data_IF_657567896562
#
_entry.id   IF_657567896562
#
_cell.length_a   1.000
_cell.length_b   1.000
_cell.length_c   1.000
_cell.angle_alpha   90.00
_cell.angle_beta   90.00
_cell.angle_gamma   90.00
#
_symmetry.space_group_name_H-M   'P 1'
#
loop_
_entity.id
_entity.type
_entity.pdbx_description
1 polymer ?
#
# COMPACT_ATOMS: atom_id res chain seq x y z
N UNK A 1 35.94 -49.38 35.32
CA UNK A 1 36.66 -47.96 34.57
C UNK A 1 35.21 -47.84 33.49
N UNK A 2 34.28 -47.43 33.55
CA UNK A 2 33.30 -47.05 32.84
C UNK A 2 33.67 -45.91 31.94
N UNK A 3 33.87 -45.76 30.62
CA UNK A 3 33.75 -44.69 29.76
C UNK A 3 32.04 -43.92 28.87
N UNK A 4 31.94 -43.13 30.29
CA UNK A 4 30.83 -42.43 29.33
C UNK A 4 30.80 -41.20 28.35
N UNK A 5 30.26 -41.72 27.31
CA UNK A 5 30.36 -41.34 26.08
C UNK A 5 29.73 -40.32 26.12
N UNK A 6 29.34 -38.89 26.08
CA UNK A 6 28.63 -37.73 26.32
C UNK A 6 28.38 -37.60 24.59
N UNK A 7 27.41 -37.30 23.75
CA UNK A 7 26.70 -37.71 22.85
C UNK A 7 26.10 -36.38 23.01
N UNK A 8 26.90 -34.89 22.73
CA UNK A 8 26.40 -33.30 22.32
C UNK A 8 25.53 -33.59 21.19
N UNK A 9 23.83 -33.72 21.23
CA UNK A 9 23.29 -33.36 20.42
C UNK A 9 23.28 -32.22 20.21
N UNK A 10 23.27 -31.45 19.16
CA UNK A 10 23.58 -30.04 18.34
C UNK A 10 21.75 -29.95 18.07
N UNK A 11 21.22 -29.51 19.20
CA UNK A 11 20.13 -28.24 18.88
C UNK A 11 20.48 -27.41 17.95
N UNK A 12 20.31 -27.52 16.35
CA UNK A 12 20.24 -26.42 15.38
C UNK A 12 19.58 -25.79 15.85
N UNK A 13 19.30 -24.21 16.22
CA UNK A 13 18.05 -23.72 16.25
C UNK A 13 18.05 -23.13 15.21
N UNK A 14 16.81 -23.80 14.26
CA UNK A 14 16.43 -22.88 13.19
C UNK A 14 15.52 -21.97 13.61
N UNK A 15 16.04 -20.83 13.62
CA UNK A 15 15.33 -19.66 13.30
C UNK A 15 15.02 -19.66 12.03
N UNK A 16 13.13 -19.86 11.50
CA UNK A 16 12.41 -19.51 10.46
C UNK A 16 13.44 -17.89 9.94
N UNK A 17 14.45 -18.20 8.79
CA UNK A 17 14.71 -16.60 8.56
C UNK A 17 13.36 -16.03 7.91
N UNK A 18 13.22 -14.93 8.21
CA UNK A 18 11.57 -14.11 7.49
C UNK A 18 11.71 -14.18 6.38
N UNK A 19 11.63 -15.10 5.36
CA UNK A 19 11.75 -15.65 3.96
C UNK A 19 11.54 -13.92 3.00
N UNK A 20 11.17 -13.00 3.24
CA UNK A 20 11.88 -12.03 2.03
C UNK A 20 12.34 -12.56 0.63
N UNK A 21 11.75 -11.78 -0.03
CA UNK A 21 12.52 -11.88 -1.02
C UNK A 21 14.22 -12.06 -1.22
N UNK A 22 14.79 -12.67 -1.83
CA UNK A 22 16.08 -13.33 -2.22
C UNK A 22 16.37 -12.80 -3.25
N UNK A 23 16.98 -11.69 -3.34
CA UNK A 23 17.64 -10.81 -4.75
C UNK A 23 19.14 -11.42 -4.41
N UNK A 24 19.62 -12.35 -5.70
CA UNK A 24 20.22 -12.46 -5.39
C UNK A 24 21.76 -11.24 -5.92
N UNK A 25 22.57 -11.76 -5.82
CA UNK A 25 23.94 -10.55 -6.09
C UNK A 25 24.75 -11.46 -7.03
N UNK A 26 24.39 -11.87 -8.63
CA UNK A 26 24.72 -11.95 -9.80
C UNK A 26 24.60 -11.36 -10.94
N UNK A 27 25.49 -12.25 -11.67
CA UNK A 27 25.40 -11.14 -13.25
C UNK A 27 23.61 -11.98 -13.56
N UNK A 28 23.87 -11.64 -14.88
CA UNK A 28 22.32 -12.33 -15.52
C UNK A 28 22.47 -13.58 -15.93
N UNK A 29 23.79 -14.02 -16.69
CA UNK A 29 24.29 -15.06 -16.70
C UNK A 29 24.33 -16.20 -16.27
N UNK A 30 24.74 -15.61 -14.48
CA UNK A 30 24.86 -16.69 -13.57
C UNK A 30 23.30 -16.81 -13.20
N UNK A 31 22.56 -15.93 -13.16
CA UNK A 31 20.82 -15.86 -12.79
C UNK A 31 20.48 -17.51 -13.43
N UNK A 32 20.91 -17.20 -15.13
CA UNK A 32 20.10 -18.61 -15.99
C UNK A 32 20.78 -19.57 -15.43
N UNK A 33 22.19 -19.34 -15.39
CA UNK A 33 22.49 -20.99 -14.60
C UNK A 33 21.80 -21.56 -13.44
N UNK A 34 21.78 -20.62 -12.25
CA UNK A 34 21.02 -20.89 -11.16
C UNK A 34 19.68 -21.33 -11.43
N UNK A 35 19.16 -20.15 -12.54
CA UNK A 35 17.78 -21.04 -12.45
C UNK A 35 17.48 -22.33 -13.34
N UNK A 36 18.37 -22.74 -14.34
CA UNK A 36 18.66 -24.25 -15.27
C UNK A 36 19.23 -25.26 -13.75
N UNK A 37 19.94 -25.14 -13.00
CA UNK A 37 20.03 -25.79 -12.00
C UNK A 37 19.22 -26.05 -10.70
N UNK A 38 18.58 -25.01 -10.25
CA UNK A 38 17.25 -25.19 -9.64
C UNK A 38 16.18 -25.88 -10.24
N UNK A 39 16.04 -25.59 -11.49
CA UNK A 39 14.85 -26.07 -12.07
C UNK A 39 13.38 -25.13 -11.95
N UNK A 40 13.97 -23.58 -11.64
CA UNK A 40 13.30 -22.26 -11.57
C UNK A 40 13.31 -21.20 -12.60
N UNK A 41 12.66 -20.38 -12.97
CA UNK A 41 12.44 -19.49 -13.64
C UNK A 41 13.52 -18.47 -13.18
N UNK A 42 13.75 -17.30 -14.23
CA UNK A 42 14.47 -15.85 -13.63
C UNK A 42 13.70 -14.79 -13.27
N UNK A 43 13.35 -14.05 -12.20
CA UNK A 43 12.54 -12.90 -12.10
C UNK A 43 13.75 -11.99 -11.97
N UNK A 44 13.40 -11.00 -12.78
CA UNK A 44 14.18 -9.84 -13.03
C UNK A 44 13.70 -8.37 -12.66
N UNK A 45 14.05 -7.90 -11.46
CA UNK A 45 13.62 -6.11 -10.99
C UNK A 45 13.96 -5.38 -11.81
N UNK A 46 13.84 -4.45 -13.00
CA UNK A 46 14.76 -3.77 -13.35
C UNK A 46 14.58 -2.08 -12.70
N UNK A 47 15.40 -1.67 -12.24
CA UNK A 47 15.20 -0.43 -11.47
C UNK A 47 16.56 0.46 -11.91
N UNK A 48 16.21 1.60 -11.50
CA UNK A 48 17.23 2.73 -11.05
C UNK A 48 17.56 3.60 -9.81
N UNK A 49 18.78 3.84 -9.46
CA UNK A 49 18.98 4.69 -8.35
C UNK A 49 18.00 5.49 -7.91
N UNK A 50 17.12 6.42 -8.86
CA UNK A 50 16.48 7.67 -8.63
C UNK A 50 15.44 7.45 -8.77
N UNK A 51 15.11 5.96 -8.66
CA UNK A 51 13.70 5.60 -9.01
C UNK A 51 12.51 5.42 -7.52
N UNK A 52 11.71 6.23 -7.29
CA UNK A 52 10.76 6.55 -6.33
C UNK A 52 10.14 5.19 -5.92
N UNK A 53 9.38 5.00 -6.61
CA UNK A 53 8.54 3.46 -6.65
C UNK A 53 9.08 2.33 -6.27
N UNK A 54 10.57 2.00 -7.15
CA UNK A 54 11.16 1.21 -6.73
C UNK A 54 11.84 0.98 -4.99
N UNK A 55 12.33 2.22 -4.74
CA UNK A 55 12.38 1.99 -3.13
C UNK A 55 11.55 1.89 -2.63
N UNK A 56 10.10 2.23 -2.90
CA UNK A 56 8.95 2.02 -2.19
C UNK A 56 8.97 0.54 -2.12
N UNK A 57 8.97 -0.01 -3.02
CA UNK A 57 8.64 -1.79 -3.27
C UNK A 57 9.63 -2.64 -2.37
N UNK A 58 11.13 -2.45 -2.45
CA UNK A 58 12.11 -2.80 -1.76
C UNK A 58 11.64 -2.69 -0.27
N UNK A 59 11.42 -1.41 0.44
CA UNK A 59 10.89 -1.37 1.38
C UNK A 59 9.70 -1.91 1.94
N UNK A 60 8.29 -1.86 1.54
CA UNK A 60 7.64 -2.66 1.53
C UNK A 60 6.53 -4.04 1.23
N UNK A 61 7.14 -4.10 0.17
CA UNK A 61 6.60 -5.43 -0.96
C UNK A 61 7.77 -6.62 -0.89
N UNK A 62 8.63 -6.47 -1.38
CA UNK A 62 9.57 -7.18 -1.48
C UNK A 62 10.47 -8.20 0.70
N UNK A 63 10.27 -7.19 1.44
CA UNK A 63 10.06 -7.81 2.43
C UNK A 63 9.54 -8.82 3.06
N UNK A 64 7.88 -8.85 2.68
CA UNK A 64 6.86 -9.04 2.97
C UNK A 64 6.70 -10.64 2.68
N UNK A 65 7.15 -11.54 3.87
CA UNK A 65 6.66 -12.98 3.82
C UNK A 65 6.31 -13.82 3.14
N UNK A 66 4.92 -13.72 2.71
CA UNK A 66 3.94 -14.17 1.51
C UNK A 66 4.90 -13.65 0.22
N UNK A 67 5.79 -12.64 -0.29
CA UNK A 67 6.34 -12.01 -1.12
C UNK A 67 7.15 -13.26 -1.34
N UNK A 68 8.10 -12.78 -0.15
CA UNK A 68 9.43 -14.17 -0.45
C UNK A 68 8.96 -15.60 -0.89
N UNK A 69 7.90 -16.29 -0.42
CA UNK A 69 7.48 -17.18 -0.26
C UNK A 69 7.08 -17.83 -1.60
N UNK A 70 6.01 -16.83 -2.01
CA UNK A 70 6.03 -17.12 -3.44
C UNK A 70 7.20 -16.88 -4.66
N UNK A 71 7.66 -16.00 -4.41
CA UNK A 71 9.00 -15.77 -5.62
C UNK A 71 10.01 -16.80 -4.98
N UNK A 72 10.36 -16.70 -4.36
CA UNK A 72 11.59 -17.58 -3.46
C UNK A 72 11.21 -19.29 -4.63
N UNK A 73 10.38 -19.62 -4.22
CA UNK A 73 9.62 -20.78 -4.63
C UNK A 73 9.98 -21.21 -6.11
N UNK A 74 9.62 -20.19 -7.30
CA UNK A 74 9.32 -20.26 -8.16
C UNK A 74 10.61 -19.84 -8.98
N UNK A 75 11.22 -18.34 -8.44
CA UNK A 75 12.62 -18.06 -9.23
C UNK A 75 14.07 -17.80 -8.31
N UNK A 76 14.60 -17.69 -9.54
CA UNK A 76 15.68 -17.07 -9.11
C UNK A 76 15.79 -15.38 -9.53
N UNK A 77 15.57 -14.71 -8.17
CA UNK A 77 15.50 -13.30 -7.84
C UNK A 77 16.73 -12.50 -8.17
N UNK A 78 16.82 -11.82 -9.48
CA UNK A 78 18.17 -10.78 -9.43
C UNK A 78 17.59 -9.14 -9.63
N UNK A 79 18.06 -8.53 -8.94
CA UNK A 79 17.99 -6.89 -9.73
C UNK A 79 19.00 -6.55 -10.77
N UNK A 80 18.44 -5.46 -11.60
CA UNK A 80 19.52 -5.04 -12.40
C UNK A 80 19.07 -3.63 -12.27
N UNK A 81 20.28 -2.55 -12.21
CA UNK A 81 20.53 -1.56 -12.61
C UNK A 81 20.10 -0.78 -13.82
N UNK A 82 19.31 -0.65 -14.77
CA UNK A 82 19.01 -0.27 -15.98
C UNK A 82 19.78 0.43 -16.28
N UNK A 83 20.77 1.57 -15.70
CA UNK A 83 21.58 2.41 -15.52
C UNK A 83 23.35 2.27 -15.73
N UNK A 84 23.41 1.19 -15.49
CA UNK A 84 25.11 0.32 -14.72
C UNK A 84 25.02 -0.82 -15.64
N UNK A 85 26.28 -0.99 -15.86
CA UNK A 85 27.02 -2.11 -15.80
C UNK A 85 26.19 -3.00 -16.98
N UNK A 86 25.58 -4.13 -16.73
CA UNK A 86 24.90 -5.10 -18.26
C UNK A 86 23.16 -4.70 -18.20
N UNK A 87 23.16 -4.13 -16.85
CA UNK A 87 21.74 -3.31 -17.05
C UNK A 87 21.38 -2.60 -18.61
N UNK A 88 21.97 -1.72 -19.02
CA UNK A 88 21.47 -0.80 -20.28
C UNK A 88 20.86 -1.74 -21.38
N UNK A 89 21.54 -2.61 -21.61
CA UNK A 89 21.60 -4.14 -22.61
C UNK A 89 20.83 -4.62 -22.67
N UNK A 90 20.38 -5.20 -21.51
CA UNK A 90 19.17 -5.85 -20.82
C UNK A 90 17.78 -5.13 -20.80
N UNK A 91 17.80 -4.06 -20.37
CA UNK A 91 16.76 -3.50 -20.26
C UNK A 91 16.13 -3.17 -21.65
N UNK A 92 17.20 -2.51 -22.98
CA UNK A 92 16.96 -2.34 -24.12
C UNK A 92 16.34 -4.19 -24.90
N UNK A 93 17.17 -5.19 -24.27
CA UNK A 93 16.87 -6.05 -24.91
C UNK A 93 15.16 -6.50 -24.45
N UNK A 94 14.99 -6.49 -23.49
CA UNK A 94 13.45 -6.58 -22.49
C UNK A 94 12.22 -5.25 -22.88
N UNK A 95 13.31 -4.52 -23.73
CA UNK A 95 12.16 -3.06 -24.10
C UNK A 95 11.56 -2.48 -22.95
N UNK A 96 12.26 -2.75 -22.02
CA UNK A 96 12.32 -1.17 -20.85
C UNK A 96 12.01 -0.26 -20.77
N UNK A 97 10.79 0.38 -20.63
CA UNK A 97 10.41 2.14 -20.36
C UNK A 97 9.98 2.65 -19.54
N UNK A 98 9.58 2.06 -18.57
CA UNK A 98 9.44 2.96 -17.01
C UNK A 98 10.22 1.89 -16.29
N UNK A 99 10.25 2.57 -14.51
CA UNK A 99 10.86 1.91 -13.69
C UNK A 99 9.85 1.47 -12.44
N UNK A 100 9.49 0.87 -11.74
CA UNK A 100 10.32 -0.81 -11.88
C UNK A 100 9.57 -1.37 -13.04
N UNK A 101 10.32 -2.37 -14.04
CA UNK A 101 10.00 -3.21 -14.77
C UNK A 101 10.13 -4.64 -14.16
N UNK A 102 8.97 -5.38 -14.06
CA UNK A 102 9.45 -7.29 -13.44
C UNK A 102 9.39 -7.63 -14.77
N UNK A 103 10.66 -8.44 -15.17
CA UNK A 103 9.91 -9.23 -16.70
C UNK A 103 10.84 -10.94 -15.91
N UNK A 104 9.89 -11.56 -15.96
CA UNK A 104 10.29 -13.07 -15.52
C UNK A 104 10.61 -14.09 -17.17
N UNK A 105 11.88 -14.80 -17.15
CA UNK A 105 11.97 -15.67 -17.97
C UNK A 105 12.65 -16.94 -17.72
N UNK A 106 12.09 -17.87 -18.63
CA UNK A 106 12.43 -19.08 -18.33
C UNK A 106 13.79 -19.73 -18.74
N UNK A 107 14.28 -20.52 -18.15
CA UNK A 107 15.75 -20.74 -18.64
C UNK A 107 16.77 -20.68 -20.07
N UNK A 108 15.66 -20.87 -20.70
CA UNK A 108 15.97 -20.79 -22.35
C UNK A 108 15.91 -19.22 -22.36
N UNK A 109 15.62 -18.25 -22.07
CA UNK A 109 15.82 -16.82 -21.95
C UNK A 109 14.43 -16.27 -22.81
N UNK A 110 13.52 -16.99 -22.97
CA UNK A 110 11.95 -17.15 -23.15
C UNK A 110 11.05 -15.94 -21.96
N UNK A 111 10.71 -15.16 -22.84
CA UNK A 111 9.61 -14.05 -21.97
C UNK A 111 8.41 -14.63 -21.34
N UNK A 112 8.25 -15.02 -19.96
CA UNK A 112 7.02 -15.73 -19.57
C UNK A 112 6.04 -14.29 -19.53
N UNK A 113 6.75 -12.92 -18.93
CA UNK A 113 5.58 -11.70 -18.33
C UNK A 113 6.42 -10.68 -18.23
N UNK A 114 5.99 -9.41 -18.78
CA UNK A 114 6.70 -8.13 -18.32
C UNK A 114 5.64 -7.74 -17.62
N UNK A 115 5.88 -6.95 -16.55
CA UNK A 115 4.94 -6.14 -15.54
C UNK A 115 5.66 -4.71 -15.64
N UNK A 116 5.31 -3.30 -15.71
CA UNK A 116 5.66 -2.23 -15.90
C UNK A 116 4.83 -1.89 -14.42
N UNK A 117 5.60 -0.93 -13.63
CA UNK A 117 4.81 -0.45 -12.27
C UNK A 117 4.67 -1.03 -11.22
N UNK A 118 4.54 -0.97 -10.17
CA UNK A 118 4.85 -1.15 -8.68
C UNK A 118 3.44 -1.12 -7.79
N UNK A 119 3.19 -2.07 -6.79
CA UNK A 119 2.35 -1.76 -6.51
C UNK A 119 3.14 -1.53 -4.70
N UNK A 120 1.77 -1.35 -3.90
CA UNK A 120 2.48 -0.98 -2.62
C UNK A 120 1.57 -2.28 -1.33
N UNK A 121 0.72 -3.28 -2.39
CA UNK A 121 -0.08 -4.09 -1.40
C UNK A 121 0.89 -5.68 -2.12
N UNK A 122 1.14 -6.45 -0.78
CA UNK A 122 2.02 -7.55 -1.42
C UNK A 122 1.03 -8.46 -2.02
N UNK A 123 -0.58 -9.14 -1.59
CA UNK A 123 -0.94 -9.95 -2.45
C UNK A 123 -1.65 -9.40 -3.46
N UNK A 124 -1.89 -8.09 -3.77
CA UNK A 124 -2.07 -7.73 -5.30
C UNK A 124 -0.19 -7.71 -6.24
N UNK A 125 0.76 -7.85 -5.59
CA UNK A 125 1.69 -7.73 -6.49
C UNK A 125 1.93 -9.50 -6.94
N UNK A 126 1.66 -10.47 -6.15
CA UNK A 126 1.61 -11.55 -6.14
C UNK A 126 0.63 -12.14 -7.40
N UNK A 127 -0.53 -11.76 -7.29
CA UNK A 127 -1.78 -11.77 -7.96
C UNK A 127 -1.74 -11.31 -9.74
N UNK A 128 -1.07 -10.39 -9.66
CA UNK A 128 -0.56 -9.49 -10.74
C UNK A 128 0.43 -10.44 -11.81
N UNK A 129 1.39 -10.39 -10.72
CA UNK A 129 2.31 -11.57 -11.49
C UNK A 129 2.16 -13.12 -11.87
N UNK A 130 0.89 -13.53 -11.07
CA UNK A 130 0.22 -15.10 -11.26
C UNK A 130 -0.68 -15.32 -12.51
N UNK A 131 -1.35 -14.02 -12.24
CA UNK A 131 -2.07 -13.42 -13.93
C UNK A 131 -1.31 -13.52 -14.96
N UNK A 132 -0.06 -13.39 -15.38
CA UNK A 132 0.71 -12.90 -16.14
C UNK A 132 1.34 -14.04 -17.13
N UNK A 133 1.74 -14.96 -15.29
CA UNK A 133 2.46 -16.50 -15.86
C UNK A 133 1.61 -17.74 -16.17
N UNK A 134 0.49 -17.43 -15.42
CA UNK A 134 -0.23 -18.27 -15.26
C UNK A 134 -1.63 -18.35 -16.45
N UNK A 135 -1.79 -19.26 -17.53
CA UNK A 135 -2.95 -19.43 -18.33
C UNK A 135 -4.13 -19.50 -17.93
N UNK A 136 -4.35 -19.92 -17.04
CA UNK A 136 -5.85 -20.44 -16.25
C UNK A 136 -6.09 -18.94 -15.55
N UNK A 137 -5.29 -18.45 -15.24
CA UNK A 137 -5.31 -16.47 -14.56
C UNK A 137 -5.70 -15.72 -15.46
N UNK A 138 -5.46 -15.73 -17.08
CA UNK A 138 -6.13 -14.69 -17.85
C UNK A 138 -6.98 -14.06 -17.82
N UNK A 139 -7.25 -13.28 -18.43
CA UNK A 139 -8.40 -11.96 -18.03
C UNK A 139 -9.46 -12.60 -18.38
N UNK A 140 -9.23 -12.84 -19.52
CA UNK A 140 -10.78 -14.04 -20.30
C UNK A 140 -11.06 -15.30 -19.67
N UNK A 141 -10.29 -15.91 -18.75
CA UNK A 141 -9.62 -17.17 -18.17
C UNK A 141 -10.74 -16.70 -17.12
N UNK A 142 -10.34 -15.61 -16.09
CA UNK A 142 -11.02 -15.60 -14.92
C UNK A 142 -12.41 -15.05 -15.19
N UNK A 143 -12.69 -14.06 -16.12
CA UNK A 143 -13.74 -13.47 -16.45
C UNK A 143 -14.96 -14.84 -16.74
N UNK A 144 -14.51 -16.04 -17.69
CA UNK A 144 -14.96 -17.24 -18.07
C UNK A 144 -15.75 -17.66 -17.19
N UNK A 145 -14.89 -18.43 -15.89
CA UNK A 145 -14.83 -18.93 -14.74
C UNK A 145 -15.76 -18.27 -13.85
N UNK A 146 -16.15 -17.12 -13.56
CA UNK A 146 -16.78 -16.23 -12.91
C UNK A 146 -17.92 -16.12 -13.48
N UNK A 147 -18.31 -15.91 -14.54
CA UNK A 147 -19.58 -15.51 -15.07
C UNK A 147 -20.42 -17.27 -15.44
N UNK A 148 -19.23 -18.66 -15.52
CA UNK A 148 -19.59 -20.05 -15.46
C UNK A 148 -20.13 -20.04 -14.03
N UNK A 149 -19.81 -19.00 -12.70
CA UNK A 149 -19.85 -19.27 -11.78
C UNK A 149 -19.93 -20.03 -10.56
N UNK A 150 -18.51 -20.21 -10.86
CA UNK A 150 -17.50 -20.54 -9.87
C UNK A 150 -17.42 -18.89 -8.97
N UNK A 151 -17.04 -19.15 -7.55
CA UNK A 151 -16.88 -18.68 -6.52
C UNK A 151 -15.98 -18.81 -5.57
N UNK A 152 -14.82 -19.44 -5.91
CA UNK A 152 -14.06 -19.71 -5.11
C UNK A 152 -13.59 -18.39 -4.46
N UNK A 153 -12.58 -18.52 -3.38
CA UNK A 153 -11.87 -17.07 -3.00
C UNK A 153 -10.79 -16.86 -4.01
N UNK A 154 -9.75 -18.10 -4.41
CA UNK A 154 -8.68 -17.43 -5.04
C UNK A 154 -9.30 -16.70 -6.58
N UNK A 155 -10.62 -17.09 -7.42
CA UNK A 155 -11.06 -16.82 -8.52
C UNK A 155 -11.62 -15.17 -8.35
N UNK A 156 -12.23 -14.78 -7.33
CA UNK A 156 -12.97 -13.87 -6.83
C UNK A 156 -11.29 -12.75 -6.64
N UNK A 157 -10.69 -12.71 -5.67
CA UNK A 157 -9.46 -12.31 -5.57
C UNK A 157 -8.76 -11.97 -6.47
N UNK A 158 -8.50 -12.87 -7.32
CA UNK A 158 -7.73 -12.61 -9.00
C UNK A 158 -8.70 -11.96 -9.95
N UNK A 159 -9.64 -12.01 -10.01
CA UNK A 159 -11.04 -11.31 -10.60
C UNK A 159 -11.37 -9.97 -10.39
N UNK A 160 -11.57 -9.97 -8.79
CA UNK A 160 -11.48 -8.58 -8.69
C UNK A 160 -10.21 -7.74 -8.52
N UNK A 161 -9.17 -8.47 -8.19
CA UNK A 161 -7.93 -7.69 -8.36
C UNK A 161 -7.86 -7.32 -9.80
N UNK A 162 -7.95 -7.58 -10.98
CA UNK A 162 -7.39 -7.61 -12.09
C UNK A 162 -8.75 -6.55 -12.57
N UNK A 163 -9.74 -6.39 -12.13
CA UNK A 163 -10.81 -5.09 -12.50
C UNK A 163 -10.63 -3.92 -11.54
N UNK A 164 -9.59 -4.27 -10.86
CA UNK A 164 -8.85 -3.17 -9.79
C UNK A 164 -7.53 -2.45 -10.45
N UNK A 165 -6.44 -3.50 -11.67
CA UNK A 165 -5.62 -3.00 -12.43
C UNK A 165 -5.92 -2.25 -13.73
N UNK A 166 -7.27 -2.65 -14.01
CA UNK A 166 -8.04 -1.83 -15.18
C UNK A 166 -8.01 -0.21 -14.90
N UNK A 167 -8.66 -0.08 -14.15
CA UNK A 167 -8.94 1.35 -12.53
C UNK A 167 -7.63 2.56 -13.88
N UNK A 168 -6.44 1.75 -13.87
CA UNK A 168 -5.48 3.03 -14.07
C UNK A 168 -4.71 2.29 -15.61
N UNK A 169 -5.10 1.59 -16.46
CA UNK A 169 -4.76 1.22 -17.91
C UNK A 169 -4.59 2.37 -18.54
N UNK A 170 -5.80 3.15 -18.45
CA UNK A 170 -5.74 4.80 -19.59
C UNK A 170 -4.81 5.74 -19.03
N UNK A 171 -4.78 7.11 -19.66
CA UNK A 171 -4.61 8.12 -19.26
C UNK A 171 -5.04 8.78 -17.63
N UNK A 172 -6.37 8.36 -18.23
CA UNK A 172 -7.34 8.85 -17.38
C UNK A 172 -8.27 7.59 -16.53
N UNK A 173 -8.15 7.17 -15.08
CA UNK A 173 -8.85 6.44 -14.15
C UNK A 173 -10.21 5.77 -14.88
N UNK A 174 -10.75 4.64 -14.80
CA UNK A 174 -11.57 4.20 -15.14
C UNK A 174 -12.15 4.08 -13.70
N UNK A 175 -12.95 4.69 -12.67
CA UNK A 175 -13.19 4.29 -11.45
C UNK A 175 -14.84 3.33 -11.37
N UNK A 176 -15.49 3.17 -12.86
CA UNK A 176 -16.42 1.96 -12.69
C UNK A 176 -15.99 0.99 -12.88
N UNK A 177 -14.63 0.58 -12.99
CA UNK A 177 -14.01 -0.99 -12.95
C UNK A 177 -14.00 -0.96 -11.37
N UNK A 178 -13.21 -0.05 -10.62
CA UNK A 178 -13.08 0.08 -9.39
C UNK A 178 -14.42 -0.56 -8.76
N UNK A 179 -15.50 -0.14 -9.31
CA UNK A 179 -16.95 -0.26 -8.73
C UNK A 179 -17.21 -1.44 -9.06
N UNK A 180 -16.68 -1.91 -10.23
CA UNK A 180 -16.93 -3.20 -10.61
C UNK A 180 -16.54 -4.64 -9.71
N UNK A 181 -14.51 -4.09 -9.32
CA UNK A 181 -14.26 -4.86 -8.40
C UNK A 181 -14.79 -4.90 -6.85
N UNK A 182 -15.37 -4.09 -6.65
CA UNK A 182 -15.77 -3.40 -5.36
C UNK A 182 -17.11 -4.76 -5.09
N UNK A 183 -18.00 -4.51 -6.34
CA UNK A 183 -19.26 -5.06 -6.19
C UNK A 183 -19.16 -6.60 -6.27
N UNK A 184 -18.38 -6.90 -6.75
CA UNK A 184 -17.83 -8.63 -7.13
C UNK A 184 -17.27 -9.07 -6.12
N UNK A 185 -16.45 -8.35 -4.91
CA UNK A 185 -15.68 -8.81 -3.22
C UNK A 185 -17.19 -8.78 -2.44
N UNK A 186 -17.79 -7.90 -2.50
CA UNK A 186 -19.30 -7.74 -1.46
C UNK A 186 -20.36 -8.74 -2.45
N UNK A 187 -20.47 -9.15 -3.20
CA UNK A 187 -21.66 -10.04 -3.46
C UNK A 187 -20.99 -11.15 -2.68
N UNK A 188 -19.67 -11.65 -2.93
CA UNK A 188 -18.82 -12.76 -2.61
C UNK A 188 -19.26 -13.14 -0.96
N UNK A 189 -18.44 -12.03 -0.46
CA UNK A 189 -19.18 -11.97 1.24
C UNK A 189 -20.17 -11.96 1.46
N UNK A 190 -21.23 -11.27 0.86
CA UNK A 190 -22.81 -11.56 0.67
C UNK A 190 -23.15 -13.32 1.21
N UNK A 191 -22.65 -13.70 0.16
CA UNK A 191 -22.74 -15.15 -0.14
C UNK A 191 -22.32 -16.62 1.35
N UNK A 192 -21.11 -15.69 2.03
CA UNK A 192 -20.27 -16.35 2.90
C UNK A 192 -20.76 -16.35 4.26
N UNK A 193 -21.10 -17.20 5.03
CA UNK A 193 -21.42 -17.90 6.65
C UNK A 193 -20.24 -16.77 7.14
N UNK A 194 -20.85 -16.87 8.77
CA UNK A 194 -19.33 -16.48 9.52
C UNK A 194 -18.40 -16.85 9.54
N UNK A 195 -18.58 -18.41 9.53
CA UNK A 195 -17.41 -18.97 9.51
C UNK A 195 -16.38 -18.89 8.70
N UNK A 196 -17.29 -19.04 7.27
CA UNK A 196 -16.42 -18.96 6.47
C UNK A 196 -15.91 -17.24 6.13
N UNK A 197 -16.31 -16.46 6.36
CA UNK A 197 -15.52 -14.95 6.19
C UNK A 197 -14.51 -14.74 7.25
N UNK A 198 -14.18 -15.48 8.41
CA UNK A 198 -12.86 -15.80 8.97
C UNK A 198 -12.33 -16.17 8.37
N UNK A 199 -11.96 -17.35 7.53
CA UNK A 199 -10.60 -17.79 7.10
C UNK A 199 -9.48 -16.77 6.32
N UNK A 200 -9.00 -17.34 6.49
CA UNK A 200 -7.27 -17.11 6.11
C UNK A 200 -7.20 -16.57 4.74
N UNK A 201 -7.98 -17.38 3.51
CA UNK A 201 -8.39 -17.24 1.90
C UNK A 201 -8.97 -16.11 1.86
N UNK A 202 -9.53 -15.37 3.23
CA UNK A 202 -10.67 -14.54 2.63
C UNK A 202 -10.20 -13.36 3.14
N UNK A 203 -8.95 -13.19 3.72
CA UNK A 203 -8.41 -11.77 4.24
C UNK A 203 -8.21 -10.70 2.96
N UNK A 204 -7.79 -11.46 1.73
CA UNK A 204 -8.28 -10.18 0.66
C UNK A 204 -9.20 -9.38 0.33
N UNK A 205 -10.39 -9.52 1.20
CA UNK A 205 -11.32 -8.85 1.65
C UNK A 205 -11.36 -7.86 2.30
N UNK A 206 -11.10 -8.00 2.95
CA UNK A 206 -10.59 -6.61 4.10
C UNK A 206 -9.00 -6.15 4.05
N UNK A 207 -8.40 -6.68 3.33
CA UNK A 207 -7.12 -5.77 2.93
C UNK A 207 -7.38 -4.94 1.84
N UNK A 208 -7.72 -5.45 0.89
CA UNK A 208 -8.01 -4.63 -0.40
C UNK A 208 -8.89 -3.59 -0.78
N UNK A 209 -10.26 -4.10 -0.01
CA UNK A 209 -11.84 -4.05 -0.45
C UNK A 209 -12.29 -3.47 0.71
N UNK A 210 -11.90 -2.60 1.51
CA UNK A 210 -12.13 -2.17 2.52
C UNK A 210 -12.03 -0.31 2.33
N UNK A 211 -12.40 0.54 2.50
CA UNK A 211 -11.51 1.98 2.11
C UNK A 211 -12.08 2.94 3.35
N UNK A 212 -13.13 2.33 4.15
CA UNK A 212 -13.40 3.47 5.15
C UNK A 212 -13.79 2.71 6.52
N UNK A 213 -13.68 2.53 7.97
CA UNK A 213 -14.18 2.20 9.00
C UNK A 213 -14.95 2.07 8.95
N UNK A 214 -16.38 2.94 8.31
CA UNK A 214 -17.46 2.87 8.41
C UNK A 214 -18.22 2.03 6.78
N UNK A 215 -17.52 1.39 6.17
CA UNK A 215 -17.87 0.03 5.75
C UNK A 215 -18.61 -0.22 6.28
N UNK A 216 -19.56 -1.61 5.41
CA UNK A 216 -19.92 -2.68 5.74
C UNK A 216 -19.28 -3.46 5.93
N UNK A 217 -17.90 -4.28 5.15
CA UNK A 217 -17.22 -5.31 5.73
C UNK A 217 -16.46 -4.48 6.46
N UNK A 218 -15.81 -3.77 6.55
CA UNK A 218 -15.12 -3.08 7.77
C UNK A 218 -15.91 -3.11 9.17
N UNK A 219 -17.14 -3.11 8.79
CA UNK A 219 -18.29 -2.68 10.24
C UNK A 219 -17.64 -4.17 11.08
N UNK A 220 -17.94 -5.11 10.16
CA UNK A 220 -17.97 -6.77 10.52
C UNK A 220 -16.63 -7.21 10.84
N UNK A 221 -15.29 -6.55 10.48
CA UNK A 221 -14.03 -7.20 10.10
C UNK A 221 -14.22 -6.37 11.68
N UNK A 222 -14.55 -5.26 12.17
CA UNK A 222 -14.11 -4.23 13.48
C UNK A 222 -15.10 -5.44 14.31
N UNK A 223 -15.95 -5.88 14.55
CA UNK A 223 -16.63 -6.68 15.17
C UNK A 223 -16.42 -7.94 15.26
N UNK A 224 -15.64 -8.22 14.51
CA UNK A 224 -15.11 -10.08 14.51
C UNK A 224 -13.74 -10.03 14.93
N UNK A 225 -12.82 -8.87 15.35
CA UNK A 225 -11.72 -8.80 15.01
C UNK A 225 -11.17 -10.02 15.90
N UNK A 226 -11.26 -10.01 16.91
CA UNK A 226 -11.02 -11.34 17.96
C UNK A 226 -11.20 -12.83 17.80
N UNK A 227 -12.19 -12.84 16.84
CA UNK A 227 -12.71 -14.06 15.99
C UNK A 227 -11.37 -14.60 15.20
N UNK A 228 -10.79 -13.95 14.40
CA UNK A 228 -9.43 -14.30 13.38
C UNK A 228 -8.84 -15.23 13.96
N UNK A 229 -8.36 -16.35 12.53
CA UNK A 229 -7.57 -17.39 13.61
C UNK A 229 -5.99 -16.16 13.72
N UNK A 230 -5.07 -16.77 14.69
CA UNK A 230 -3.71 -16.16 14.69
C UNK A 230 -2.89 -15.85 13.66
N UNK A 231 -3.08 -16.43 12.39
CA UNK A 231 -1.87 -16.43 11.16
C UNK A 231 -2.21 -15.28 10.36
N UNK A 232 -3.72 -14.16 10.86
CA UNK A 232 -4.18 -13.44 10.04
C UNK A 232 -4.31 -12.30 11.02
N UNK A 233 -4.29 -12.32 12.48
CA UNK A 233 -5.15 -11.47 13.07
C UNK A 233 -4.13 -10.12 13.26
N UNK A 234 -3.23 -10.28 13.24
CA UNK A 234 -1.93 -8.84 13.24
C UNK A 234 -2.17 -7.82 11.93
N UNK A 235 -2.31 -8.32 10.77
CA UNK A 235 -2.78 -8.18 9.39
C UNK A 235 -4.01 -7.57 9.51
N UNK A 236 -5.72 -7.63 10.17
CA UNK A 236 -6.68 -7.35 10.64
C UNK A 236 -6.67 -5.97 11.32
N UNK A 237 -5.92 -6.26 12.76
CA UNK A 237 -5.48 -5.28 13.16
C UNK A 237 -5.04 -4.07 12.92
N UNK A 238 -3.47 -4.59 11.88
CA UNK A 238 -3.08 -3.60 11.28
C UNK A 238 -4.38 -2.51 9.97
N UNK A 239 -5.02 -3.46 9.39
CA UNK A 239 -5.33 -3.09 8.88
C UNK A 239 -6.85 -2.10 9.09
N UNK A 240 -7.75 -2.75 10.22
CA UNK A 240 -8.21 -1.40 11.14
C UNK A 240 -7.48 -0.15 11.68
N UNK A 241 -6.53 -0.23 11.97
CA UNK A 241 -6.14 1.12 12.36
C UNK A 241 -5.51 1.72 10.99
N UNK A 242 -5.20 1.17 10.26
CA UNK A 242 -4.80 2.12 9.13
C UNK A 242 -6.07 2.78 8.34
N UNK A 243 -7.32 1.55 8.45
CA UNK A 243 -9.31 2.60 7.70
C UNK A 243 -8.89 3.80 8.54
N UNK A 244 -8.83 4.10 9.88
CA UNK A 244 -9.21 4.76 11.30
C UNK A 244 -8.07 6.11 10.60
N UNK A 245 -6.84 5.33 10.17
CA UNK A 245 -5.80 6.34 9.93
C UNK A 245 -6.06 7.75 9.05
N UNK A 246 -6.66 6.20 8.32
CA UNK A 246 -6.88 7.59 6.19
C UNK A 246 -8.02 8.32 7.03
N UNK A 247 -9.31 7.75 7.69
CA UNK A 247 -10.35 8.59 7.92
C UNK A 247 -10.32 10.14 8.74
N UNK A 248 -9.31 9.82 9.57
CA UNK A 248 -8.56 11.07 10.35
C UNK A 248 -7.48 11.69 9.57
N UNK A 249 -7.28 11.13 8.71
CA UNK A 249 -6.44 12.12 7.52
C UNK A 249 -7.02 12.70 7.08
N UNK A 250 -8.17 12.50 6.66
CA UNK A 250 -9.28 13.11 5.16
C UNK A 250 -10.05 14.41 5.97
N UNK A 251 -9.96 14.19 7.39
CA UNK A 251 -10.56 15.44 8.13
C UNK A 251 -9.42 16.31 8.31
N UNK A 252 -8.64 15.65 9.10
CA UNK A 252 -7.34 16.88 8.79
C UNK A 252 -6.60 18.03 8.00
N UNK A 253 -7.03 17.21 6.83
CA UNK A 253 -6.72 17.77 5.65
C UNK A 253 -7.87 18.77 4.34
N UNK A 254 -9.00 18.29 4.95
CA UNK A 254 -10.11 19.22 5.03
C UNK A 254 -10.83 18.64 3.38
N UNK A 255 -10.39 17.23 3.28
CA UNK A 255 -10.61 16.70 1.93
C UNK A 255 -11.89 16.15 2.08
N UNK A 256 -12.89 15.93 2.98
CA UNK A 256 -14.46 15.96 3.08
C UNK A 256 -14.91 16.66 3.37
N UNK A 257 -16.29 17.14 3.71
CA UNK A 257 -16.85 18.27 4.55
C UNK A 257 -16.60 17.85 5.79
N UNK A 258 -16.67 18.76 6.93
CA UNK A 258 -17.24 18.51 8.38
C UNK A 258 -18.32 17.84 8.53
N UNK A 259 -18.04 16.68 9.09
CA UNK A 259 -19.70 16.65 9.61
C UNK A 259 -19.38 16.00 10.72
N UNK A 260 -20.59 16.54 11.92
CA UNK A 260 -19.98 16.43 13.59
C UNK A 260 -20.10 14.72 14.09
N UNK A 261 -21.56 14.21 13.43
CA UNK A 261 -21.95 13.20 13.74
C UNK A 261 -20.95 11.70 13.26
N UNK A 262 -20.43 12.22 12.12
CA UNK A 262 -19.70 11.03 11.58
C UNK A 262 -18.04 11.18 12.36
N UNK A 263 -17.67 12.45 12.53
CA UNK A 263 -16.72 12.91 12.89
C UNK A 263 -17.04 12.62 14.30
N UNK A 264 -17.59 12.08 15.52
CA UNK A 264 -17.78 11.67 16.87
C UNK A 264 -17.53 10.59 16.59
N UNK A 265 -18.48 9.29 15.83
CA UNK A 265 -18.07 7.95 15.80
C UNK A 265 -16.89 7.47 15.40
N UNK A 266 -15.95 8.20 14.47
CA UNK A 266 -15.07 8.32 14.24
C UNK A 266 -13.98 8.41 15.30
N UNK A 267 -13.89 9.27 15.56
CA UNK A 267 -13.39 9.50 16.79
C UNK A 267 -13.23 8.39 18.38
N UNK A 268 -15.08 8.17 18.59
CA UNK A 268 -15.21 6.81 19.60
C UNK A 268 -14.91 6.00 19.01
N UNK A 269 -14.40 5.65 17.79
CA UNK A 269 -14.14 4.03 17.73
C UNK A 269 -12.66 4.16 17.86
N UNK A 270 -11.79 5.29 17.42
CA UNK A 270 -10.27 5.40 17.75
C UNK A 270 -10.10 5.19 19.08
N UNK A 271 -11.11 5.52 19.80
CA UNK A 271 -10.88 5.21 21.40
C UNK A 271 -11.41 4.03 21.87
N UNK A 272 -12.19 3.32 21.37
CA UNK A 272 -12.52 2.43 21.88
C UNK A 272 -11.92 1.22 21.77
N UNK A 273 -11.45 1.40 20.49
CA UNK A 273 -10.30 0.08 19.51
C UNK A 273 -8.70 0.89 20.54
N UNK A 274 -8.42 1.59 21.11
CA UNK A 274 -7.53 1.98 22.14
C UNK A 274 -6.17 2.18 20.86
N UNK A 275 -6.52 2.71 19.98
CA UNK A 275 -5.75 3.19 18.31
C UNK A 275 -4.71 4.16 19.29
N UNK A 276 -5.43 5.20 20.02
CA UNK A 276 -4.96 6.74 20.24
C UNK A 276 -3.67 6.67 21.57
N UNK A 277 -2.73 5.51 20.90
CA UNK A 277 -1.55 4.79 22.10
C UNK A 277 -0.42 6.05 22.04
N UNK A 278 -0.16 6.87 23.04
CA UNK A 278 0.78 7.78 23.37
C UNK A 278 0.26 9.08 23.01
N UNK A 279 -0.61 9.06 22.81
CA UNK A 279 -1.96 10.26 22.20
C UNK A 279 -1.14 10.82 21.01
N UNK A 280 -1.30 9.58 19.89
CA UNK A 280 -0.85 9.68 18.86
C UNK A 280 -1.75 10.71 17.75
N UNK A 281 -3.33 10.47 18.20
CA UNK A 281 -4.36 11.44 17.54
C UNK A 281 -4.87 12.55 18.00
N UNK A 282 -4.11 12.85 19.53
CA UNK A 282 -4.26 14.14 20.23
C UNK A 282 -4.89 15.91 19.69
N UNK A 283 -4.06 15.59 19.01
CA UNK A 283 -3.62 17.48 18.16
C UNK A 283 -4.16 17.27 16.57
N UNK A 284 -4.75 16.23 16.09
CA UNK A 284 -5.41 15.81 14.71
C UNK A 284 -6.81 16.07 15.79
N UNK A 285 -7.09 15.93 16.79
CA UNK A 285 -8.29 15.81 16.99
C UNK A 285 -8.91 17.15 17.35
N UNK A 286 -7.84 18.02 17.97
CA UNK A 286 -7.90 19.36 18.42
C UNK A 286 -7.84 20.02 17.54
N UNK A 287 -7.06 19.45 16.28
CA UNK A 287 -7.45 20.65 15.04
C UNK A 287 -8.32 20.24 14.20
N UNK A 288 -8.85 19.28 14.02
CA UNK A 288 -10.24 18.96 13.39
C UNK A 288 -11.32 19.54 14.19
N UNK A 289 -11.36 19.39 15.25
CA UNK A 289 -12.74 20.11 16.28
C UNK A 289 -12.24 21.61 16.21
N UNK A 290 -11.36 22.20 16.13
CA UNK A 290 -11.06 23.79 15.53
C UNK A 290 -11.60 24.21 14.49
N UNK A 291 -10.99 23.37 13.57
CA UNK A 291 -11.42 23.88 12.01
C UNK A 291 -12.92 23.06 11.55
N UNK A 292 -13.89 22.40 12.38
CA UNK A 292 -14.93 22.06 11.80
C UNK A 292 -16.05 23.37 13.03
N UNK A 293 -15.93 23.88 13.74
CA UNK A 293 -16.24 24.96 13.94
C UNK A 293 -16.70 26.16 13.23
N UNK A 294 -15.71 26.06 12.06
CA UNK A 294 -15.80 27.12 10.76
C UNK A 294 -15.15 28.10 11.03
N UNK A 295 -13.97 28.92 12.28
CA UNK A 295 -13.47 29.54 12.42
C UNK A 295 -12.66 29.76 12.29
N UNK A 296 -11.48 29.98 11.04
CA UNK A 296 -10.55 29.80 10.43
C UNK A 296 -9.86 30.73 11.05
N UNK A 297 -9.67 31.81 11.65
CA UNK A 297 -9.26 32.32 12.25
C UNK A 297 -8.27 31.93 13.95
N UNK A 298 -9.55 31.30 14.44
CA UNK A 298 -8.68 30.51 15.87
C UNK A 298 -8.04 28.83 15.57
N UNK A 299 -8.54 28.40 14.25
CA UNK A 299 -7.98 27.14 13.74
C UNK A 299 -6.21 27.41 12.97
N UNK A 300 -6.72 28.84 12.86
CA UNK A 300 -4.71 29.31 12.16
C UNK A 300 -4.07 29.78 13.37
N UNK A 301 -4.72 30.18 14.09
CA UNK A 301 -4.00 30.56 15.85
C UNK A 301 -3.63 29.46 16.87
N UNK A 302 -4.59 28.28 16.63
CA UNK A 302 -4.09 26.73 16.88
C UNK A 302 -2.93 26.52 16.19
N UNK A 303 -3.24 26.19 14.63
CA UNK A 303 -2.17 25.82 14.38
C UNK A 303 -1.08 26.37 14.19
N UNK A 304 -0.85 27.37 13.95
CA UNK A 304 0.74 28.64 14.62
C UNK A 304 1.13 27.90 16.23
N UNK A 305 0.26 27.74 16.76
CA UNK A 305 1.14 27.11 18.09
C UNK A 305 1.00 25.63 18.22
N UNK A 306 0.37 24.76 17.78
CA UNK A 306 0.54 23.65 17.82
C UNK A 306 1.04 22.54 17.25
N UNK A 307 1.54 23.29 15.24
CA UNK A 307 1.80 22.70 14.16
C UNK A 307 3.26 21.65 14.95
N UNK A 308 4.19 22.12 15.89
CA UNK A 308 5.25 21.22 16.35
C UNK A 308 5.15 20.29 17.03
N UNK A 309 3.92 19.80 17.37
CA UNK A 309 3.26 19.01 18.22
C UNK A 309 2.50 17.86 17.61
N UNK A 310 1.87 17.60 16.18
CA UNK A 310 1.52 16.98 14.94
C UNK A 310 2.72 15.99 14.81
N UNK A 311 2.47 14.53 14.51
CA UNK A 311 3.54 13.84 13.87
C UNK A 311 3.42 13.90 12.85
N UNK A 312 4.84 13.55 12.46
CA UNK A 312 5.33 13.95 11.13
C UNK A 312 4.67 13.72 10.01
N UNK A 313 3.83 12.46 10.18
CA UNK A 313 2.69 11.91 8.98
C UNK A 313 1.60 12.77 8.75
N UNK A 314 0.79 13.90 9.66
CA UNK A 314 -0.45 14.60 9.94
C UNK A 314 0.76 16.00 9.54
N UNK A 315 1.68 16.41 9.50
CA UNK A 315 2.73 17.81 8.92
C UNK A 315 2.48 17.67 7.16
N UNK A 316 2.78 16.45 7.37
CA UNK A 316 3.12 15.85 5.76
C UNK A 316 2.04 16.33 4.71
N UNK A 317 0.90 15.32 5.37
CA UNK A 317 -0.49 15.58 4.72
C UNK A 317 -0.98 16.68 4.89
N UNK A 318 -1.19 17.62 5.38
CA UNK A 318 -1.65 19.06 5.73
C UNK A 318 -0.92 20.00 4.90
N UNK A 319 0.81 19.82 4.79
CA UNK A 319 1.57 20.57 3.63
C UNK A 319 1.12 20.46 2.22
N UNK A 320 0.84 19.08 2.08
CA UNK A 320 0.31 18.88 0.44
C UNK A 320 -1.28 19.49 -0.17
N UNK A 321 -2.01 19.58 1.57
CA UNK A 321 -3.25 20.03 0.68
C UNK A 321 -3.51 21.71 1.68
N UNK A 322 -2.31 22.26 1.98
CA UNK A 322 -2.74 23.53 3.39
C UNK A 322 -3.33 24.50 2.67
N UNK A 323 -3.43 24.84 0.99
CA UNK A 323 -4.05 25.80 0.33
C UNK A 323 -5.94 25.70 0.79
N UNK A 324 -6.13 23.87 0.49
CA UNK A 324 -7.82 23.47 0.50
C UNK A 324 -8.18 24.01 2.49
N UNK A 325 -7.53 24.07 3.23
CA UNK A 325 -7.90 24.58 4.76
C UNK A 325 -8.59 25.95 4.73
N UNK A 326 -8.02 26.60 3.87
CA UNK A 326 -7.97 28.26 3.86
C UNK A 326 -9.01 29.07 1.94
N UNK A 327 -9.40 27.96 1.52
CA UNK A 327 -10.33 28.30 0.65
C UNK A 327 -11.24 29.20 0.84
N UNK A 328 -11.99 29.09 1.45
CA UNK A 328 -13.27 29.76 2.35
C UNK A 328 -12.59 31.05 2.98
N UNK A 329 -11.37 31.20 3.44
CA UNK A 329 -11.12 32.16 4.35
C UNK A 329 -11.44 33.55 3.74
N UNK A 330 -11.12 34.99 4.34
CA UNK A 330 -11.27 36.13 3.41
C UNK A 330 -9.59 36.45 3.45
N UNK A 331 -9.16 37.73 2.73
CA UNK A 331 -8.05 38.46 2.63
C UNK A 331 -7.18 38.22 3.65
N UNK A 332 -7.70 38.71 4.57
CA UNK A 332 -6.75 38.84 6.05
C UNK A 332 -6.43 36.82 6.43
N UNK A 333 -7.22 36.12 6.42
CA UNK A 333 -6.60 34.66 6.56
C UNK A 333 -6.10 34.18 6.01
N UNK A 334 -6.41 34.34 4.83
CA UNK A 334 -5.12 33.80 3.56
C UNK A 334 -3.82 34.12 4.10
N UNK A 335 -3.82 35.67 3.90
CA UNK A 335 -2.50 36.48 4.07
C UNK A 335 -1.77 36.36 5.00
N UNK A 336 -2.60 35.54 6.53
CA UNK A 336 -2.05 35.14 7.55
C UNK A 336 -1.74 33.56 7.48
N UNK A 337 -2.40 32.55 6.72
CA UNK A 337 -1.84 31.50 6.07
C UNK A 337 -0.77 31.37 5.39
N UNK A 338 -0.51 32.34 4.34
CA UNK A 338 1.17 32.56 3.75
C UNK A 338 1.90 32.50 4.47
N UNK A 339 1.71 33.62 5.24
CA UNK A 339 2.95 33.85 6.38
C UNK A 339 3.37 32.57 7.32
N UNK A 340 2.40 32.26 7.71
CA UNK A 340 2.98 30.82 8.49
C UNK A 340 3.18 29.97 7.62
N UNK A 341 2.74 29.61 6.47
CA UNK A 341 3.53 28.47 5.71
C UNK A 341 5.06 28.73 4.86
N UNK A 342 5.01 30.62 4.89
CA UNK A 342 6.56 30.63 4.76
C UNK A 342 7.02 30.78 5.73
N UNK A 343 7.10 30.81 6.88
CA UNK A 343 8.12 30.68 8.54
C UNK A 343 8.24 29.30 8.22
N UNK A 344 7.86 27.91 7.55
CA UNK A 344 7.93 26.72 8.13
C UNK A 344 9.25 26.03 7.00
N UNK A 345 9.24 26.73 5.26
CA UNK A 345 10.19 26.75 4.45
C UNK A 345 11.52 26.53 4.67
N UNK A 346 12.01 26.98 5.82
CA UNK A 346 13.56 26.56 6.01
C UNK A 346 13.92 25.29 6.76
N UNK A 347 12.69 24.81 7.39
CA UNK A 347 13.35 23.63 7.85
C UNK A 347 12.39 22.62 6.70
N UNK A 348 12.06 22.63 5.85
CA UNK A 348 11.70 21.76 4.68
C UNK A 348 12.86 21.31 3.77
N UNK A 349 12.85 19.50 3.66
CA UNK A 349 13.24 19.26 2.53
C UNK A 349 13.21 19.38 1.11
N UNK A 350 13.95 19.48 -0.31
CA UNK A 350 13.29 19.81 -1.48
C UNK A 350 12.37 19.38 -1.79
N UNK A 351 12.08 17.64 -1.57
CA UNK A 351 11.15 17.77 -2.45
C UNK A 351 9.79 18.03 -1.58
N UNK A 352 9.46 17.96 -0.03
CA UNK A 352 8.16 19.33 0.47
C UNK A 352 8.24 20.44 0.00
N UNK A 353 9.43 21.04 -0.31
CA UNK A 353 9.32 22.83 -0.81
C UNK A 353 8.37 22.89 -2.19
N UNK A 354 8.54 21.64 -3.20
CA UNK A 354 8.20 22.05 -4.54
C UNK A 354 6.49 22.10 -4.14
N UNK A 355 5.76 20.84 -2.90
CA UNK A 355 4.50 20.72 -3.12
C UNK A 355 4.22 22.20 -2.28
N UNK A 356 5.28 23.15 -1.25
CA UNK A 356 4.27 24.00 -0.42
C UNK A 356 4.26 24.99 -1.39
N UNK A 357 5.14 24.92 -2.46
CA UNK A 357 5.44 26.11 -3.22
C UNK A 357 4.02 26.56 -4.46
N UNK A 358 3.71 25.43 -4.80
CA UNK A 358 2.38 25.27 -5.74
C UNK A 358 1.33 25.66 -4.30
N UNK A 359 1.24 25.47 -2.85
CA UNK A 359 0.13 25.85 -2.05
C UNK A 359 0.27 27.09 -1.86
N UNK A 360 1.34 27.71 -1.76
CA UNK A 360 1.58 29.06 -1.43
C UNK A 360 1.29 29.94 -2.84
N UNK A 361 1.31 29.71 -4.50
CA UNK A 361 0.27 30.11 -5.35
C UNK A 361 -1.06 30.23 -5.27
N UNK A 362 -1.45 28.70 -4.97
CA UNK A 362 -2.73 28.83 -4.81
C UNK A 362 -3.45 29.52 -3.73
N UNK A 363 -2.94 29.93 -2.62
CA UNK A 363 -3.61 30.77 -1.62
C UNK A 363 -3.37 32.74 -2.21
N UNK A 364 -2.04 32.42 -2.75
CA UNK A 364 -2.21 33.83 -3.42
C UNK A 364 -3.03 34.14 -4.68
N UNK A 365 -3.56 33.30 -5.02
CA UNK A 365 -4.33 33.59 -6.29
C UNK A 365 -3.52 33.49 -7.60
N UNK A 366 -2.57 33.16 -8.22
CA UNK A 366 -1.39 32.60 -8.71
C UNK A 366 -1.51 32.12 -10.10
N UNK A 367 -1.88 30.83 -8.94
CA UNK A 367 -2.54 29.69 -10.06
C UNK A 367 -3.77 29.23 -9.13
N UNK A 368 -4.81 28.46 -10.16
CA UNK A 368 -5.83 27.51 -9.47
C UNK A 368 -5.85 25.85 -9.47
#
# INVERSE_FOLDING_TARGET
>A
MKKIFLILLGLALFYPALAQTNFRDVTYKEAIAAAKAEKKQVFIDFYTSWCGPCKMMMKNVFPLKEVGDYLNARFVCVKIDAEKGEGPELAKRYKVKAYPTFVAIDPDEEVLMTKEGGTFDGGEFIGSIDRLINPDKSPERLQQRYEGGERSADLVAAYAGMKMEQVYQNRRPDMSKKDEAFNIVQDYFNGLNDRERLKEENLFIYASFTESPMDAIAQYMIANRDKFTPAIKDRIEDRIATLYKMEIQKYITAQEPFDQQQYDALKKGVLDLGLNKDNYYTEAFRMIECYGKGDLNAFLSLLEKEYGELNREYKASMMYNYAQLFTTGDEAVKARAVKFLRSLLVDMDAGMLMFVAQQLLILEGKIH
#
